data_IF_917064982016
#
_entry.id   IF_917064982016
#
_cell.length_a   1.000
_cell.length_b   1.000
_cell.length_c   1.000
_cell.angle_alpha   90.00
_cell.angle_beta   90.00
_cell.angle_gamma   90.00
#
_symmetry.space_group_name_H-M   'P 1'
#
loop_
_entity.id
_entity.type
_entity.pdbx_description
1 polymer ?
#
# COMPACT_ATOMS: atom_id res chain seq x y z
N UNK A 1 -85.76 44.53 -37.69
CA UNK A 1 -86.30 43.61 -36.54
C UNK A 1 -84.88 42.59 -35.80
N UNK A 2 -84.71 43.58 -34.96
CA UNK A 2 -83.51 43.24 -33.72
C UNK A 2 -83.37 41.63 -33.37
N UNK A 3 -82.03 41.32 -32.94
CA UNK A 3 -81.49 40.18 -31.87
C UNK A 3 -80.12 40.01 -31.60
N UNK A 4 -79.69 41.04 -30.69
CA UNK A 4 -78.63 40.90 -29.72
C UNK A 4 -78.17 39.53 -29.45
N UNK A 5 -76.96 39.72 -29.49
CA UNK A 5 -76.74 38.40 -28.99
C UNK A 5 -74.94 39.29 -27.92
N UNK A 6 -75.04 38.86 -26.68
CA UNK A 6 -74.03 39.06 -25.84
C UNK A 6 -72.68 37.92 -26.44
N UNK A 7 -71.63 38.54 -26.06
CA UNK A 7 -70.17 37.82 -26.24
C UNK A 7 -69.45 37.97 -25.01
N UNK A 8 -69.40 36.73 -24.40
CA UNK A 8 -68.44 36.44 -23.08
C UNK A 8 -67.06 36.31 -23.36
N UNK A 9 -65.99 37.27 -23.04
CA UNK A 9 -64.89 37.36 -22.97
C UNK A 9 -64.19 36.26 -21.88
N UNK A 10 -64.16 34.61 -22.89
CA UNK A 10 -62.95 34.00 -22.34
C UNK A 10 -61.71 34.03 -21.79
N UNK A 11 -61.05 34.31 -21.18
CA UNK A 11 -59.65 34.67 -20.49
C UNK A 11 -59.16 33.36 -20.48
N UNK A 12 -58.01 32.85 -21.58
CA UNK A 12 -57.60 31.81 -21.87
C UNK A 12 -56.07 32.02 -21.02
N UNK A 13 -55.45 31.53 -19.87
CA UNK A 13 -54.26 32.04 -19.44
C UNK A 13 -53.50 30.90 -20.17
N UNK A 14 -52.29 31.60 -21.09
CA UNK A 14 -50.99 30.56 -21.48
C UNK A 14 -50.59 30.68 -20.14
N UNK A 15 -50.55 29.16 -19.76
CA UNK A 15 -48.57 28.75 -18.86
C UNK A 15 -47.42 28.52 -19.82
N UNK A 16 -47.24 29.15 -19.62
CA UNK A 16 -45.50 28.69 -20.62
C UNK A 16 -44.70 27.73 -19.39
N UNK A 17 -44.62 26.42 -19.64
CA UNK A 17 -43.93 25.29 -19.06
C UNK A 17 -42.07 25.91 -19.46
N UNK A 18 -41.45 26.62 -18.73
CA UNK A 18 -40.23 26.84 -18.48
C UNK A 18 -39.54 25.31 -17.89
N UNK A 19 -39.43 24.41 -19.32
CA UNK A 19 -38.51 23.52 -18.80
C UNK A 19 -36.88 24.14 -18.42
N UNK A 20 -37.05 23.76 -17.04
CA UNK A 20 -35.28 23.98 -16.46
C UNK A 20 -34.56 23.13 -16.74
N UNK A 21 -33.52 22.97 -17.13
CA UNK A 21 -32.58 21.51 -17.65
C UNK A 21 -31.61 22.30 -16.47
N UNK A 22 -31.82 21.15 -15.66
CA UNK A 22 -30.44 20.97 -14.42
C UNK A 22 -29.72 20.26 -15.13
N UNK A 23 -28.42 21.01 -15.69
CA UNK A 23 -27.34 20.59 -15.55
C UNK A 23 -26.81 19.90 -14.23
N UNK A 24 -26.87 18.65 -14.15
CA UNK A 24 -26.08 18.45 -12.74
C UNK A 24 -24.14 18.68 -12.82
N UNK A 25 -24.14 19.50 -12.08
CA UNK A 25 -22.63 19.33 -12.09
C UNK A 25 -22.16 17.80 -11.98
N UNK A 26 -20.57 18.13 -13.55
CA UNK A 26 -20.13 16.89 -12.93
C UNK A 26 -19.39 16.97 -11.58
N UNK A 27 -19.75 15.66 -11.22
CA UNK A 27 -19.01 15.23 -9.88
C UNK A 27 -17.40 15.63 -10.01
N UNK A 28 -16.74 16.53 -10.04
CA UNK A 28 -15.18 16.07 -9.90
C UNK A 28 -15.20 15.01 -8.51
N UNK A 29 -14.42 13.82 -9.49
CA UNK A 29 -14.53 13.00 -8.12
C UNK A 29 -13.66 13.49 -6.97
N UNK A 30 -14.07 13.07 -6.17
CA UNK A 30 -13.29 13.67 -4.32
C UNK A 30 -12.32 12.22 -4.76
N UNK A 31 -10.93 12.71 -4.14
CA UNK A 31 -9.76 11.68 -4.31
C UNK A 31 -10.64 10.55 -3.00
N UNK A 32 -10.40 9.36 -4.60
CA UNK A 32 -10.68 8.36 -3.19
C UNK A 32 -9.83 8.01 -1.98
N UNK A 33 -10.53 7.79 -0.92
CA UNK A 33 -10.01 7.33 0.14
C UNK A 33 -9.68 8.09 0.97
N UNK A 34 -10.89 8.30 2.10
CA UNK A 34 -10.58 8.35 3.27
C UNK A 34 -12.02 7.94 4.44
N UNK A 35 -12.86 6.89 3.52
CA UNK A 35 -14.23 6.52 4.43
C UNK A 35 -14.21 4.88 3.69
N UNK A 36 -13.65 4.33 2.91
CA UNK A 36 -13.50 2.88 2.55
C UNK A 36 -13.32 2.30 3.82
N UNK A 37 -14.06 0.90 4.13
CA UNK A 37 -13.04 -0.06 5.15
C UNK A 37 -11.68 -0.96 4.20
N UNK A 38 -11.08 -1.24 5.17
CA UNK A 38 -9.98 -2.04 4.74
C UNK A 38 -10.58 -3.02 4.22
N UNK A 39 -10.35 -3.74 2.95
CA UNK A 39 -10.78 -4.78 2.25
C UNK A 39 -9.68 -5.65 1.90
N UNK A 40 -8.58 -5.67 1.56
CA UNK A 40 -7.56 -6.10 0.56
C UNK A 40 -6.38 -5.53 0.66
N UNK A 41 -5.36 -6.30 1.30
CA UNK A 41 -4.31 -5.84 1.44
C UNK A 41 -3.00 -6.87 0.00
N UNK A 42 -2.38 -5.67 -0.56
CA UNK A 42 -1.41 -6.79 -1.34
C UNK A 42 0.03 -6.23 -1.07
N UNK A 43 0.65 -6.55 -0.67
CA UNK A 43 2.19 -6.35 0.19
C UNK A 43 3.38 -7.22 -1.47
N UNK A 44 4.13 -6.07 -1.82
CA UNK A 44 5.44 -5.98 -2.38
C UNK A 44 6.76 -5.87 -2.00
N UNK A 45 7.67 -6.71 -2.10
CA UNK A 45 8.63 -6.34 -1.50
C UNK A 45 9.84 -7.45 -2.21
N UNK A 46 10.88 -7.47 -1.53
CA UNK A 46 11.92 -9.01 -1.64
C UNK A 46 11.63 -9.64 -0.51
N UNK A 47 12.72 -10.66 -0.30
CA UNK A 47 12.44 -11.68 0.58
C UNK A 47 12.93 -11.46 1.93
N UNK A 48 12.87 -9.80 2.31
CA UNK A 48 12.47 -9.39 3.75
C UNK A 48 11.18 -9.61 3.79
N UNK A 49 10.18 -8.96 2.66
CA UNK A 49 9.10 -9.16 2.71
C UNK A 49 8.14 -10.31 2.55
N UNK A 50 8.85 -11.23 2.06
CA UNK A 50 8.45 -12.40 2.06
C UNK A 50 8.23 -13.11 3.89
N UNK A 51 9.84 -13.03 4.11
CA UNK A 51 9.09 -13.77 5.76
C UNK A 51 8.85 -12.79 6.49
N UNK A 52 8.40 -11.39 6.19
CA UNK A 52 7.00 -10.14 7.08
C UNK A 52 6.06 -11.39 6.49
N UNK A 53 5.40 -11.93 5.19
CA UNK A 53 4.05 -12.08 4.29
C UNK A 53 4.02 -13.19 5.13
N UNK A 54 4.43 -13.96 6.25
CA UNK A 54 4.28 -14.67 6.80
C UNK A 54 3.45 -14.70 7.69
N UNK A 55 3.89 -13.90 8.80
CA UNK A 55 2.70 -14.16 10.22
C UNK A 55 1.59 -12.59 9.70
N UNK A 56 1.98 -11.80 8.46
CA UNK A 56 0.41 -11.03 8.19
C UNK A 56 -0.64 -11.93 7.51
N UNK A 57 -0.43 -13.14 6.83
CA UNK A 57 -1.11 -13.74 5.81
C UNK A 57 -2.03 -13.89 7.83
N UNK A 58 -1.30 -14.86 8.60
CA UNK A 58 -2.33 -14.80 9.68
C UNK A 58 -3.08 -13.99 10.22
N UNK A 59 -2.93 -12.92 10.71
CA UNK A 59 -2.95 -11.59 11.23
C UNK A 59 -4.04 -11.02 9.87
N UNK A 60 -4.04 -10.91 8.94
CA UNK A 60 -4.88 -10.27 8.23
C UNK A 60 -6.49 -11.44 8.39
N UNK A 61 -5.99 -12.19 7.94
CA UNK A 61 -7.15 -13.72 8.15
C UNK A 61 -7.87 -13.81 9.48
N UNK A 62 -6.78 -13.46 10.62
CA UNK A 62 -7.69 -13.32 12.07
C UNK A 62 -8.40 -11.60 12.00
N UNK A 63 -8.02 -11.06 11.16
CA UNK A 63 -8.70 -9.48 11.41
C UNK A 63 -9.87 -9.28 10.69
N UNK A 64 -10.21 -10.33 9.70
CA UNK A 64 -11.11 -10.58 8.76
C UNK A 64 -10.64 -9.51 7.16
N UNK A 65 -9.42 -9.51 7.08
CA UNK A 65 -8.81 -8.34 5.87
C UNK A 65 -8.61 -9.39 5.00
N UNK A 66 -8.93 -9.25 3.45
CA UNK A 66 -8.05 -10.57 2.16
C UNK A 66 -6.48 -9.72 2.33
N UNK A 67 -5.98 -10.98 1.93
CA UNK A 67 -3.99 -10.43 2.29
C UNK A 67 -3.45 -11.19 0.82
N UNK A 68 -3.21 -10.47 -0.18
CA UNK A 68 -2.24 -11.23 -0.77
C UNK A 68 -0.60 -10.92 -1.31
N UNK A 69 0.59 -11.73 -0.82
CA UNK A 69 1.68 -11.35 -1.05
C UNK A 69 2.37 -11.41 -2.42
N UNK A 70 2.65 -10.60 -3.01
CA UNK A 70 3.44 -10.52 -4.26
C UNK A 70 4.59 -10.57 -3.96
N UNK A 71 5.65 -10.34 -2.82
CA UNK A 71 6.90 -10.39 -2.25
C UNK A 71 7.52 -11.17 -3.33
N UNK A 72 9.00 -11.74 -3.73
CA UNK A 72 9.86 -12.61 -4.31
C UNK A 72 11.12 -12.15 -3.67
N UNK A 73 11.57 -13.10 -3.09
CA UNK A 73 12.62 -13.95 -2.86
C UNK A 73 14.12 -13.67 -4.44
N UNK A 74 14.93 -12.59 -3.75
CA UNK A 74 16.02 -12.01 -5.04
C UNK A 74 15.24 -11.26 -5.86
N UNK A 75 14.58 -10.75 -5.86
CA UNK A 75 13.19 -9.67 -6.59
C UNK A 75 12.24 -8.97 -6.07
N UNK A 76 11.17 -8.59 -6.87
CA UNK A 76 10.05 -8.03 -6.28
C UNK A 76 10.48 -6.28 -6.09
N UNK A 77 11.77 -5.75 -6.22
CA UNK A 77 11.78 -4.13 -6.62
C UNK A 77 11.58 -3.37 -7.85
N UNK A 78 11.25 -2.28 -7.81
CA UNK A 78 10.87 -1.72 -9.06
C UNK A 78 11.64 -0.95 -9.56
N UNK A 79 13.07 -0.86 -9.16
CA UNK A 79 14.13 0.00 -9.53
C UNK A 79 15.20 -1.04 -9.39
N UNK A 80 16.39 -0.68 -10.19
CA UNK A 80 17.29 -1.55 -10.23
C UNK A 80 17.28 -3.06 -10.53
N UNK A 81 18.38 -3.76 -10.17
CA UNK A 81 18.42 -5.60 -10.93
C UNK A 81 17.40 -6.07 -10.53
N UNK A 82 16.45 -6.72 -12.04
CA UNK A 82 15.71 -7.61 -11.71
C UNK A 82 13.95 -7.12 -11.71
N UNK A 83 13.97 -5.62 -11.92
CA UNK A 83 13.03 -4.51 -11.75
C UNK A 83 12.05 -4.89 -13.41
N UNK A 84 12.77 -4.76 -14.37
CA UNK A 84 12.05 -4.85 -16.07
C UNK A 84 11.11 -6.26 -15.73
N UNK A 85 11.37 -7.30 -15.20
CA UNK A 85 11.03 -8.85 -14.98
C UNK A 85 9.62 -8.39 -13.98
N UNK A 86 10.10 -7.86 -12.56
CA UNK A 86 8.91 -7.33 -12.09
C UNK A 86 7.90 -6.62 -13.00
N UNK A 87 8.21 -5.82 -13.72
CA UNK A 87 7.11 -4.40 -14.16
C UNK A 87 6.27 -5.32 -15.28
N UNK A 88 7.07 -6.56 -15.94
CA UNK A 88 6.01 -7.10 -17.21
C UNK A 88 4.86 -7.83 -16.47
N UNK A 89 4.65 -8.38 -15.03
CA UNK A 89 3.56 -8.69 -14.70
C UNK A 89 2.88 -8.07 -13.19
N UNK A 90 3.51 -7.33 -12.90
CA UNK A 90 3.07 -6.31 -11.74
C UNK A 90 1.97 -5.40 -11.50
N UNK A 91 1.35 -4.93 -13.45
CA UNK A 91 -0.06 -4.31 -13.44
C UNK A 91 -0.63 -5.24 -13.21
N UNK A 92 -0.59 -6.37 -14.19
CA UNK A 92 -1.71 -7.52 -14.63
C UNK A 92 -2.14 -8.01 -13.23
N UNK A 93 -1.01 -8.18 -12.77
CA UNK A 93 -1.16 -8.61 -10.62
C UNK A 93 -1.91 -7.80 -9.89
N UNK A 94 -1.65 -6.65 -9.75
CA UNK A 94 -2.29 -6.08 -8.95
C UNK A 94 -3.93 -5.59 -9.85
N UNK A 95 -4.25 -4.97 -11.05
CA UNK A 95 -5.33 -5.65 -11.86
C UNK A 95 -6.43 -6.49 -11.32
N UNK A 96 -5.87 -8.16 -11.05
CA UNK A 96 -6.64 -9.26 -10.77
C UNK A 96 -6.65 -9.06 -9.62
N UNK A 97 -5.88 -8.33 -8.59
CA UNK A 97 -6.07 -8.56 -6.69
C UNK A 97 -7.05 -7.77 -6.44
N UNK A 98 -7.51 -6.10 -7.39
CA UNK A 98 -8.54 -5.27 -6.83
C UNK A 98 -7.58 -5.09 -5.42
N UNK A 99 -6.89 -4.66 -5.16
CA UNK A 99 -6.54 -4.11 -3.69
C UNK A 99 -7.04 -3.00 -3.30
N UNK A 100 -7.59 -2.78 -2.11
CA UNK A 100 -7.76 -1.47 -1.40
C UNK A 100 -6.78 -0.84 -1.42
N UNK A 101 -5.58 -1.34 -0.52
CA UNK A 101 -4.29 -0.84 -0.57
C UNK A 101 -3.23 -1.82 -0.76
N UNK A 102 -2.23 -1.37 -1.25
CA UNK A 102 -0.63 -1.33 -1.92
C UNK A 102 0.38 -1.10 -0.59
N UNK A 103 0.76 -2.38 0.01
CA UNK A 103 2.30 -2.00 0.41
C UNK A 103 3.29 -2.47 -0.16
N UNK A 104 4.15 -1.54 -0.55
CA UNK A 104 5.68 -1.70 -1.28
C UNK A 104 6.64 -1.40 -0.04
N UNK A 105 6.79 -2.61 0.64
CA UNK A 105 8.69 -2.43 1.28
C UNK A 105 9.40 -1.90 0.38
N UNK A 106 10.07 -0.92 0.53
CA UNK A 106 11.36 -0.69 0.19
C UNK A 106 12.41 -1.63 0.53
N UNK A 107 13.06 -2.33 -1.09
CA UNK A 107 13.68 -3.13 -0.68
C UNK A 107 15.07 -3.16 -0.76
N UNK A 108 15.67 -3.99 -0.47
CA UNK A 108 17.30 -3.98 -0.58
C UNK A 108 18.13 -4.36 -2.17
N UNK A 109 17.07 -4.18 -3.14
CA UNK A 109 17.69 -3.86 -4.43
C UNK A 109 16.93 -2.57 -4.85
N UNK A 110 16.42 -1.45 -4.12
CA UNK A 110 16.08 -0.51 -4.69
C UNK A 110 17.09 0.54 -5.36
N UNK A 111 18.18 -0.41 -5.89
CA UNK A 111 19.49 0.32 -6.44
C UNK A 111 19.20 1.22 -7.80
N UNK A 112 20.15 2.32 -8.22
CA UNK A 112 19.81 3.41 -9.06
C UNK A 112 20.00 5.05 -8.40
N UNK A 113 19.95 5.61 -9.38
CA UNK A 113 20.50 7.14 -8.99
C UNK A 113 18.56 7.46 -8.43
N UNK A 114 19.00 8.89 -7.56
CA UNK A 114 17.33 9.53 -7.34
C UNK A 114 16.61 9.45 -8.60
N UNK A 115 16.75 10.17 -9.82
CA UNK A 115 16.07 10.36 -10.54
C UNK A 115 15.50 8.85 -10.91
N UNK A 116 16.14 7.59 -11.09
CA UNK A 116 15.32 6.63 -11.58
C UNK A 116 14.65 6.15 -10.10
N UNK A 117 15.21 5.92 -8.92
CA UNK A 117 14.09 6.06 -8.03
C UNK A 117 12.92 6.72 -8.19
N UNK A 118 12.79 7.97 -8.36
CA UNK A 118 11.60 8.87 -8.25
C UNK A 118 10.67 8.46 -9.55
N UNK A 119 11.61 7.89 -10.64
CA UNK A 119 10.75 7.62 -11.85
C UNK A 119 9.86 6.36 -12.07
N UNK A 120 10.36 5.34 -11.01
CA UNK A 120 9.98 3.75 -10.55
C UNK A 120 8.95 4.10 -9.70
N UNK A 121 8.89 4.73 -8.76
CA UNK A 121 7.55 5.15 -7.87
C UNK A 121 7.05 6.38 -7.53
N UNK A 122 7.24 7.28 -8.89
CA UNK A 122 6.23 7.34 -9.94
C UNK A 122 5.26 6.32 -10.27
N UNK A 123 5.96 5.43 -11.25
CA UNK A 123 5.37 4.80 -12.17
C UNK A 123 4.81 3.38 -11.09
N UNK A 124 4.95 3.05 -10.30
CA UNK A 124 4.42 2.50 -9.01
C UNK A 124 2.99 2.84 -8.40
N UNK A 125 3.15 4.52 -8.26
CA UNK A 125 2.14 5.13 -7.72
C UNK A 125 0.87 5.34 -8.87
N UNK A 126 1.42 5.33 -10.01
CA UNK A 126 0.18 5.81 -11.40
C UNK A 126 -0.26 4.50 -11.11
N UNK A 127 0.22 2.97 -11.36
CA UNK A 127 -0.11 1.47 -11.33
C UNK A 127 -1.08 1.68 -10.50
N UNK A 128 -0.42 1.75 -9.00
CA UNK A 128 -1.57 1.24 -8.13
C UNK A 128 -2.87 1.90 -7.74
N UNK A 129 -2.65 3.64 -8.26
CA UNK A 129 -3.78 4.23 -8.19
C UNK A 129 -4.40 4.29 -9.47
N UNK A 130 -4.54 3.59 -10.11
CA UNK A 130 -4.80 3.00 -11.79
C UNK A 130 -5.66 2.24 -11.42
N UNK A 131 -5.49 0.89 -11.14
CA UNK A 131 -6.66 0.19 -10.57
C UNK A 131 -7.26 0.74 -8.64
N UNK A 132 -7.08 1.68 -8.66
CA UNK A 132 -8.24 2.52 -7.34
C UNK A 132 -7.37 2.40 -5.93
N UNK A 133 -6.78 1.92 -5.70
CA UNK A 133 -6.10 1.56 -4.43
C UNK A 133 -4.98 3.04 -3.94
N UNK A 134 -4.46 2.65 -2.50
CA UNK A 134 -3.60 3.67 -2.24
C UNK A 134 -2.15 2.93 -2.30
N UNK A 135 -1.29 3.45 -2.00
CA UNK A 135 -0.15 2.97 -1.84
C UNK A 135 0.42 3.31 -0.37
N UNK A 136 1.37 2.80 0.11
CA UNK A 136 2.06 2.63 1.27
C UNK A 136 3.11 2.20 1.21
N UNK A 137 4.39 3.46 0.93
CA UNK A 137 5.83 2.69 1.15
C UNK A 137 6.19 2.61 2.76
N UNK A 138 6.85 1.38 2.76
CA UNK A 138 7.36 0.82 3.53
C UNK A 138 8.70 0.87 4.20
N UNK A 139 9.82 1.69 4.60
CA UNK A 139 10.90 1.98 4.76
C UNK A 139 11.55 0.31 5.10
N UNK A 140 12.55 -0.28 4.65
CA UNK A 140 13.59 -1.13 4.63
C UNK A 140 14.07 -1.31 6.30
N UNK A 141 13.91 -2.59 6.41
CA UNK A 141 14.73 -2.93 8.49
C UNK A 141 16.45 -2.70 7.96
N UNK A 142 17.32 -1.99 8.75
CA UNK A 142 17.95 -1.47 8.39
C UNK A 142 19.22 -3.34 8.40
N UNK A 143 20.11 -3.30 7.42
CA UNK A 143 20.73 -4.48 6.80
C UNK A 143 22.26 -3.59 7.43
N UNK A 144 22.84 -5.36 7.87
CA UNK A 144 24.20 -5.26 7.90
C UNK A 144 25.19 -6.12 6.21
N UNK A 145 25.35 -4.97 5.72
CA UNK A 145 25.92 -5.01 4.05
C UNK A 145 27.11 -6.54 4.05
N UNK A 146 26.92 -7.18 3.32
CA UNK A 146 27.89 -7.50 3.08
C UNK A 146 28.89 -7.50 1.63
N UNK A 147 29.67 -7.94 1.13
CA UNK A 147 30.46 -7.32 -0.10
C UNK A 147 29.16 -7.15 -1.61
N UNK A 148 28.25 -7.82 -1.22
CA UNK A 148 26.87 -7.34 -2.32
C UNK A 148 26.40 -6.31 -2.56
N UNK A 149 25.84 -5.86 -1.00
CA UNK A 149 25.47 -5.12 -0.92
C UNK A 149 25.82 -3.43 -0.58
N UNK A 150 26.98 -4.00 0.24
CA UNK A 150 28.13 -2.61 0.64
C UNK A 150 28.11 -1.50 -0.88
N UNK A 151 28.38 -1.74 -2.06
CA UNK A 151 28.55 -0.81 -3.40
C UNK A 151 27.67 -0.16 -3.43
N UNK A 152 26.26 -0.45 -2.79
CA UNK A 152 24.97 0.11 -3.37
C UNK A 152 24.36 0.55 -1.47
N UNK A 153 24.89 0.70 -0.61
CA UNK A 153 24.30 0.99 0.88
C UNK A 153 23.75 2.86 0.96
N UNK A 154 24.29 3.94 -0.28
CA UNK A 154 24.02 5.18 -0.62
C UNK A 154 22.51 5.19 -1.56
N UNK A 155 22.65 4.26 -2.31
CA UNK A 155 21.58 3.91 -2.85
C UNK A 155 19.98 3.73 -2.18
N UNK A 156 19.97 2.74 -1.11
CA UNK A 156 19.65 2.16 0.00
C UNK A 156 19.30 3.43 0.80
N UNK A 157 19.99 3.81 1.04
CA UNK A 157 20.32 5.20 2.22
C UNK A 157 18.92 5.92 1.46
N UNK A 158 19.04 6.49 0.11
CA UNK A 158 18.41 7.48 -0.32
C UNK A 158 17.00 7.17 -0.68
N UNK A 159 16.75 5.92 -0.84
CA UNK A 159 15.62 5.50 -1.39
C UNK A 159 14.07 5.79 -0.42
N UNK A 160 14.23 5.67 1.25
CA UNK A 160 13.29 6.68 1.75
C UNK A 160 12.86 7.72 1.29
N UNK A 161 14.04 8.91 1.16
CA UNK A 161 13.34 10.35 0.82
C UNK A 161 13.02 10.08 -0.29
N UNK A 162 13.47 9.44 -1.25
CA UNK A 162 12.72 9.51 -2.69
C UNK A 162 11.25 9.19 -2.97
N UNK A 163 11.06 7.99 -1.51
CA UNK A 163 9.65 7.73 -1.64
C UNK A 163 8.94 8.83 -1.09
N UNK A 164 9.26 9.26 -0.11
CA UNK A 164 8.72 10.66 0.96
C UNK A 164 8.48 11.68 -0.27
N UNK A 165 9.28 12.08 -1.05
CA UNK A 165 9.02 12.96 -2.42
C UNK A 165 8.03 12.33 -2.98
N UNK A 166 7.58 11.21 -3.51
CA UNK A 166 6.60 11.05 -4.48
C UNK A 166 5.41 11.08 -3.80
N UNK A 167 5.44 10.49 -2.16
CA UNK A 167 4.19 10.55 -1.95
C UNK A 167 3.70 11.93 -0.99
N UNK A 168 4.67 12.64 -0.79
CA UNK A 168 4.42 14.12 -1.01
C UNK A 168 3.17 15.15 -2.03
N UNK A 169 4.05 14.47 -2.99
CA UNK A 169 3.32 14.84 -4.62
C UNK A 169 2.50 14.12 -5.08
N UNK A 170 2.02 13.31 -4.45
CA UNK A 170 0.41 12.15 -4.46
C UNK A 170 -0.90 12.53 -4.09
N UNK A 171 -0.93 13.83 -4.07
CA UNK A 171 -2.15 14.15 -3.33
C UNK A 171 -3.01 13.52 -1.98
N UNK A 172 -2.47 12.78 -1.46
CA UNK A 172 -3.02 12.01 -0.54
C UNK A 172 -3.33 10.86 -0.65
N UNK A 173 -2.71 10.19 -2.08
CA UNK A 173 -2.60 8.94 -2.75
C UNK A 173 -1.53 7.75 -2.17
N UNK A 174 -0.72 7.91 -2.04
CA UNK A 174 0.49 7.76 -1.19
C UNK A 174 1.22 8.53 -0.09
N UNK A 175 1.55 7.57 1.16
CA UNK A 175 2.06 8.06 2.18
C UNK A 175 3.39 6.53 2.74
N UNK A 176 4.33 7.39 3.60
CA UNK A 176 4.98 6.77 3.63
C UNK A 176 5.26 6.48 5.63
N UNK A 177 5.50 4.56 5.39
CA UNK A 177 5.45 4.27 7.05
C UNK A 177 7.04 4.18 7.47
N UNK A 178 7.34 4.74 8.05
CA UNK A 178 8.55 4.63 8.67
C UNK A 178 8.92 3.34 9.38
N UNK A 179 8.90 1.92 9.54
CA UNK A 179 9.93 1.04 9.85
C UNK A 179 10.73 1.18 11.10
N UNK A 180 11.57 2.23 10.93
CA UNK A 180 12.70 2.75 11.93
C UNK A 180 11.88 2.78 13.46
N UNK A 181 10.47 3.02 13.47
CA UNK A 181 9.91 2.70 14.49
C UNK A 181 10.03 1.38 14.86
N UNK A 182 10.29 0.48 14.51
CA UNK A 182 10.33 -1.40 14.91
C UNK A 182 11.52 -1.77 15.29
N UNK A 183 11.88 -1.20 14.16
CA UNK A 183 13.47 -2.20 13.60
C UNK A 183 14.85 -0.88 14.25
N UNK A 184 14.84 0.60 14.61
CA UNK A 184 15.61 1.16 15.00
C UNK A 184 16.52 1.60 13.90
N UNK A 185 17.60 1.77 13.97
CA UNK A 185 18.36 3.09 12.43
C UNK A 185 19.32 1.93 11.83
N UNK A 186 19.63 1.09 12.96
CA UNK A 186 21.16 0.40 12.92
C UNK A 186 20.54 -1.39 13.34
N UNK A 187 20.79 -2.56 12.47
CA UNK A 187 21.06 -3.33 12.64
C UNK A 187 21.31 -3.90 13.75
N UNK A 188 20.21 -5.11 14.52
CA UNK A 188 20.43 -5.80 15.49
C UNK A 188 20.17 -7.38 15.55
N UNK A 189 20.40 -8.17 15.73
CA UNK A 189 20.22 -9.69 14.93
C UNK A 189 19.03 -9.92 16.27
N UNK A 190 19.36 -9.49 17.68
CA UNK A 190 19.01 -10.16 19.10
C UNK A 190 18.14 -8.71 19.71
N UNK A 191 17.41 -8.93 19.76
CA UNK A 191 16.29 -8.45 20.82
C UNK A 191 15.51 -9.13 21.74
N UNK A 192 15.47 -8.11 23.43
CA UNK A 192 15.14 -9.07 24.50
C UNK A 192 15.34 -10.44 24.86
N UNK A 193 16.60 -10.85 24.41
CA UNK A 193 17.18 -12.20 24.54
C UNK A 193 17.20 -13.06 23.47
N UNK A 194 15.92 -12.67 22.25
CA UNK A 194 15.70 -13.44 20.94
C UNK A 194 16.12 -12.82 19.86
N UNK A 195 15.84 -14.15 18.55
CA UNK A 195 16.46 -13.56 16.92
C UNK A 195 15.55 -12.90 16.93
N UNK A 196 16.00 -11.62 16.57
CA UNK A 196 14.83 -10.62 15.89
C UNK A 196 15.05 -10.49 14.21
N UNK A 197 16.41 -11.08 13.79
CA UNK A 197 17.01 -10.88 12.56
C UNK A 197 18.02 -12.08 12.50
N UNK A 198 17.82 -12.27 11.27
CA UNK A 198 18.64 -13.36 10.92
C UNK A 198 20.72 -13.29 11.09
N UNK A 199 21.36 -13.71 11.22
CA UNK A 199 22.62 -14.04 11.52
C UNK A 199 23.57 -13.47 9.71
N UNK A 200 22.02 -13.69 9.05
CA UNK A 200 22.77 -13.20 7.63
C UNK A 200 23.15 -11.64 7.51
N UNK A 201 22.55 -10.89 7.90
CA UNK A 201 22.53 -9.05 8.30
C UNK A 201 21.51 -8.91 7.94
N UNK A 202 20.64 -9.38 6.86
CA UNK A 202 19.73 -9.12 6.07
C UNK A 202 18.01 -9.23 6.47
N UNK A 203 17.95 -10.60 6.77
CA UNK A 203 16.15 -11.58 6.69
C UNK A 203 15.58 -11.06 8.16
N UNK A 204 14.42 -11.44 8.49
CA UNK A 204 14.02 -11.38 9.46
C UNK A 204 13.59 -12.73 10.34
N UNK A 205 13.65 -13.02 11.79
CA UNK A 205 13.31 -14.07 12.08
C UNK A 205 11.77 -13.79 12.65
N UNK A 206 11.20 -14.98 13.27
CA UNK A 206 9.85 -15.14 13.20
C UNK A 206 9.59 -13.58 14.12
N UNK A 207 10.50 -13.83 15.10
CA UNK A 207 10.10 -12.74 16.74
C UNK A 207 9.91 -10.83 15.67
N UNK A 208 10.81 -10.53 14.77
CA UNK A 208 11.17 -9.51 13.90
C UNK A 208 9.49 -9.55 13.06
N UNK A 209 8.99 -10.67 12.31
CA UNK A 209 8.52 -10.43 11.53
C UNK A 209 7.06 -10.51 11.91
N UNK A 210 6.80 -10.99 13.35
CA UNK A 210 5.64 -10.71 14.13
C UNK A 210 5.57 -9.38 14.93
N UNK A 211 6.61 -8.82 15.17
CA UNK A 211 6.60 -7.38 16.00
C UNK A 211 5.99 -6.45 14.68
N UNK A 212 6.91 -7.06 13.38
CA UNK A 212 6.45 -6.12 11.95
C UNK A 212 5.06 -6.16 12.14
N UNK A 213 4.43 -6.97 11.88
CA UNK A 213 3.42 -7.06 11.52
C UNK A 213 2.26 -6.49 12.63
N UNK A 214 2.90 -6.91 13.85
CA UNK A 214 1.59 -5.88 14.58
C UNK A 214 1.69 -4.46 14.69
N UNK A 215 3.17 -3.92 14.41
CA UNK A 215 3.25 -2.49 13.70
C UNK A 215 2.08 -2.11 12.71
N UNK A 216 2.45 -2.80 11.59
CA UNK A 216 1.75 -2.48 10.25
C UNK A 216 0.21 -2.19 10.30
N UNK A 217 -0.35 -3.30 11.13
CA UNK A 217 -1.10 -3.31 11.20
C UNK A 217 -2.28 -2.36 12.40
N UNK A 218 -1.45 -1.80 13.50
CA UNK A 218 -1.37 -0.71 13.77
C UNK A 218 -1.86 0.97 13.13
N UNK A 219 -0.82 0.60 12.13
CA UNK A 219 -0.88 2.00 11.22
C UNK A 219 -1.90 1.88 10.10
N UNK A 220 -2.30 0.82 9.59
CA UNK A 220 -3.14 0.57 9.50
C UNK A 220 -4.42 1.01 9.91
N UNK A 221 -4.79 0.71 11.52
CA UNK A 221 -5.70 0.61 11.77
C UNK A 221 -5.98 2.26 12.06
N UNK A 222 -4.42 2.78 12.31
CA UNK A 222 -5.01 4.78 12.20
C UNK A 222 -5.47 5.04 10.91
N UNK A 223 -5.25 5.14 9.74
CA UNK A 223 -5.40 5.02 8.46
C UNK A 223 -6.98 5.00 8.09
N UNK A 224 -7.45 3.52 8.67
CA UNK A 224 -8.33 2.92 8.21
C UNK A 224 -9.13 2.89 9.33
N UNK A 225 -10.33 4.03 9.54
CA UNK A 225 -11.17 3.70 10.70
C UNK A 225 -11.95 2.91 11.30
N UNK A 226 -12.06 2.30 9.88
CA UNK A 226 -13.00 0.73 10.30
C UNK A 226 -12.41 -0.67 10.39
N UNK A 227 -11.01 -0.40 10.43
CA UNK A 227 -10.51 -1.56 10.43
C UNK A 227 -9.89 -1.77 11.98
N UNK A 228 -10.33 -2.80 12.42
CA UNK A 228 -9.95 -3.32 13.73
C UNK A 228 -8.91 -4.37 13.82
N UNK A 229 -7.42 -4.47 14.17
CA UNK A 229 -6.89 -5.42 14.05
C UNK A 229 -6.94 -6.48 15.45
N UNK A 230 -6.80 -7.56 14.94
CA UNK A 230 -6.84 -8.80 15.61
C UNK A 230 -6.00 -8.81 16.60
N UNK A 231 -6.01 -9.14 18.28
CA UNK A 231 -5.32 -9.91 19.00
C UNK A 231 -3.94 -10.55 18.58
N UNK A 232 -2.62 -10.04 18.74
CA UNK A 232 -1.65 -11.14 18.49
C UNK A 232 -1.77 -12.20 19.03
N UNK A 233 -1.98 -12.29 20.23
CA UNK A 233 -2.52 -13.89 20.35
C UNK A 233 -3.02 -14.60 19.33
N UNK A 234 -3.90 -14.28 18.89
CA UNK A 234 -5.00 -15.04 17.51
C UNK A 234 -3.91 -15.51 16.65
N UNK A 235 -3.08 -15.02 16.36
CA UNK A 235 -2.57 -15.07 14.69
C UNK A 235 -0.68 -15.76 15.08
N UNK A 236 -0.34 -14.53 16.09
CA UNK A 236 1.14 -14.96 16.62
C UNK A 236 1.68 -16.44 16.54
N UNK A 237 0.90 -16.98 16.86
CA UNK A 237 1.82 -18.68 16.98
C UNK A 237 0.88 -19.63 16.67
N UNK A 238 0.34 -19.73 14.90
CA UNK A 238 -0.29 -20.60 14.25
C UNK A 238 0.06 -21.32 13.05
N UNK A 239 1.54 -21.23 14.21
CA UNK A 239 3.15 -22.31 12.89
C UNK A 239 3.32 -21.79 12.18
N UNK A 240 3.03 -20.53 11.85
CA UNK A 240 3.57 -19.76 9.89
C UNK A 240 5.22 -20.10 10.55
N UNK A 241 5.72 -19.54 12.37
CA UNK A 241 7.14 -19.49 12.32
C UNK A 241 7.96 -21.07 11.89
N UNK A 242 7.62 -22.22 11.66
CA UNK A 242 8.05 -23.11 11.32
C UNK A 242 8.54 -23.14 10.14
N UNK A 243 8.08 -21.83 9.31
CA UNK A 243 8.36 -22.01 8.01
C UNK A 243 10.10 -21.95 7.55
N UNK A 244 9.90 -22.38 6.36
CA UNK A 244 11.56 -22.80 5.95
C UNK A 244 12.43 -21.90 5.46
N UNK A 245 11.66 -20.43 5.11
CA UNK A 245 12.18 -19.46 5.01
C UNK A 245 12.74 -18.73 6.57
N UNK A 246 12.35 -19.15 7.81
CA UNK A 246 13.29 -18.50 9.08
C UNK A 246 14.20 -19.61 9.51
N UNK A 247 15.24 -20.67 8.64
CA UNK A 247 15.66 -21.83 9.00
C UNK A 247 16.83 -21.04 9.26
N UNK A 248 17.66 -20.12 8.86
CA UNK A 248 19.01 -18.43 9.24
C UNK A 248 18.35 -18.32 10.81
N UNK A 249 17.29 -18.52 11.16
CA UNK A 249 16.93 -17.72 12.89
C UNK A 249 17.22 -18.76 13.80
#
# INVERSE_FOLDING_TARGET
>A
MSKTRSFVLGLTGLLLLTAACSGDPATTGAPAGRGGGLSKVVLLGDSVAVGEALPMAAAFEASGVEFQSLAADGGGNVVGPFSDEHWEELPEQLAAAEPTVVVYQLTSYDWGSQQEQQAAYDKLLTTVTGVGAQLLFVTTPPIEPDDFYAPHMADLERAPEVARAVAAGSSGRAEVLDAGEVWGSTYQQVRDGVADRSADGIHTCPQGAARFTNWLLARLADRFPGFTPAEARTWANTGWAADDHFKGC
#
